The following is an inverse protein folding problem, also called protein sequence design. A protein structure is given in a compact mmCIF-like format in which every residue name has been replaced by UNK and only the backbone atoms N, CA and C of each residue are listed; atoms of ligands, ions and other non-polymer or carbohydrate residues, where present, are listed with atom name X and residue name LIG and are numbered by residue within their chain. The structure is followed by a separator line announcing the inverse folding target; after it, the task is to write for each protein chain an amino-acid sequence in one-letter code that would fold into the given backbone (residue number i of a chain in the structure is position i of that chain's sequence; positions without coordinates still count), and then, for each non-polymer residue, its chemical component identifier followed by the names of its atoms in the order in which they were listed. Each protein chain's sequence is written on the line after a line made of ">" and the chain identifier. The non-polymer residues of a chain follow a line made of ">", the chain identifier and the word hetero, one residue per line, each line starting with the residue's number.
data_IF_322209341696
#
_entry.id   IF_322209341696
#
_cell.length_a   1.000
_cell.length_b   1.000
_cell.length_c   1.000
_cell.angle_alpha   90.00
_cell.angle_beta   90.00
_cell.angle_gamma   90.00
#
_symmetry.space_group_name_H-M   'P 1'
#
loop_
_entity.id
_entity.type
_entity.pdbx_description
1 polymer ?
#
# COMPACT_ATOMS: atom_id res chain seq x y z
N UNK A 1 -37.37 18.51 -33.98
CA UNK A 1 -37.37 18.21 -32.14
C UNK A 1 -37.71 16.61 -32.00
N UNK A 2 -36.04 15.89 -32.34
CA UNK A 2 -36.26 14.39 -31.82
C UNK A 2 -34.83 13.99 -31.27
N UNK A 3 -33.92 14.38 -31.08
CA UNK A 3 -32.25 14.62 -30.62
C UNK A 3 -32.00 14.28 -29.32
N UNK A 4 -32.86 15.79 -28.88
CA UNK A 4 -33.06 15.64 -27.01
C UNK A 4 -32.97 14.53 -26.00
N UNK A 5 -33.84 13.30 -26.91
CA UNK A 5 -33.83 12.51 -26.09
C UNK A 5 -32.65 10.81 -25.91
N UNK A 6 -32.04 10.95 -27.05
CA UNK A 6 -31.24 10.02 -26.76
C UNK A 6 -29.97 10.42 -25.97
N UNK A 7 -29.35 11.53 -25.70
CA UNK A 7 -28.64 11.64 -25.18
C UNK A 7 -28.75 11.75 -23.44
N UNK A 8 -29.86 11.89 -22.91
CA UNK A 8 -30.45 12.20 -21.42
C UNK A 8 -30.06 10.49 -21.24
N UNK A 9 -30.76 9.61 -22.55
CA UNK A 9 -30.61 8.18 -21.78
C UNK A 9 -29.21 7.48 -22.08
N UNK A 10 -28.44 7.83 -22.59
CA UNK A 10 -26.85 7.39 -22.53
C UNK A 10 -26.31 8.21 -20.92
N UNK A 11 -26.53 9.34 -20.46
CA UNK A 11 -26.03 9.52 -19.34
C UNK A 11 -26.56 8.96 -18.08
N UNK A 12 -27.87 8.49 -18.10
CA UNK A 12 -28.32 7.58 -17.21
C UNK A 12 -28.20 6.33 -17.41
N UNK A 13 -27.30 5.65 -17.92
CA UNK A 13 -27.22 4.26 -18.39
C UNK A 13 -25.76 4.25 -17.94
N UNK A 14 -24.82 5.15 -18.23
CA UNK A 14 -23.59 5.58 -17.35
C UNK A 14 -23.38 5.43 -16.12
N UNK A 15 -24.45 6.34 -15.65
CA UNK A 15 -24.66 6.58 -13.88
C UNK A 15 -25.12 4.91 -13.43
N UNK A 16 -25.74 4.24 -13.93
CA UNK A 16 -26.43 2.54 -13.57
C UNK A 16 -25.19 1.84 -13.74
N UNK A 17 -24.23 1.89 -14.64
CA UNK A 17 -22.71 0.69 -14.69
C UNK A 17 -22.18 0.87 -13.70
N UNK A 18 -22.08 1.85 -12.95
CA UNK A 18 -21.04 2.69 -12.02
C UNK A 18 -20.89 1.58 -10.59
N UNK A 19 -22.17 0.86 -10.61
CA UNK A 19 -22.25 0.39 -9.11
C UNK A 19 -22.60 -0.91 -9.19
N UNK A 20 -21.78 -1.99 -9.87
CA UNK A 20 -21.61 -2.91 -9.00
C UNK A 20 -19.73 -4.13 -9.87
N UNK A 21 -19.47 -3.77 -9.43
CA UNK A 21 -18.05 -4.82 -9.17
C UNK A 21 -17.78 -5.19 -8.15
N UNK A 22 -17.73 -5.89 -6.93
CA UNK A 22 -17.52 -6.15 -5.65
C UNK A 22 -16.19 -7.28 -6.26
N UNK A 23 -15.89 -6.99 -6.99
CA UNK A 23 -14.89 -8.30 -7.70
C UNK A 23 -13.71 -8.02 -7.45
N UNK A 24 -13.51 -8.25 -6.11
CA UNK A 24 -12.06 -8.48 -5.50
C UNK A 24 -11.51 -9.08 -6.65
N UNK A 25 -10.29 -8.95 -6.90
CA UNK A 25 -9.56 -10.06 -8.03
C UNK A 25 -9.41 -11.48 -7.04
N UNK A 26 -10.10 -12.73 -7.48
CA UNK A 26 -9.87 -13.81 -6.48
C UNK A 26 -8.07 -13.66 -6.44
N UNK A 27 -7.88 -13.78 -5.24
CA UNK A 27 -6.09 -14.17 -4.55
C UNK A 27 -5.89 -15.84 -5.12
N UNK A 28 -5.37 -15.14 -6.66
CA UNK A 28 -4.56 -16.33 -6.90
C UNK A 28 -3.48 -16.80 -6.20
N UNK A 29 -4.10 -17.49 -4.90
CA UNK A 29 -3.41 -18.46 -4.28
C UNK A 29 -2.62 -19.08 -5.28
N UNK A 30 -1.34 -18.74 -5.64
CA UNK A 30 0.06 -19.72 -6.48
C UNK A 30 0.40 -20.86 -5.74
N UNK A 31 -0.04 -21.64 -5.95
CA UNK A 31 0.07 -23.06 -4.80
C UNK A 31 0.82 -23.71 -5.66
N UNK A 32 1.20 -22.95 -6.97
CA UNK A 32 1.99 -24.13 -7.67
C UNK A 32 4.01 -23.65 -7.47
N UNK A 33 4.14 -23.26 -6.39
CA UNK A 33 5.31 -23.13 -5.68
C UNK A 33 5.56 -24.15 -4.98
N UNK A 34 4.65 -25.03 -4.39
CA UNK A 34 5.06 -25.65 -3.36
C UNK A 34 4.39 -27.12 -3.62
N UNK A 35 5.57 -28.38 -4.10
CA UNK A 35 5.36 -29.71 -4.65
C UNK A 35 4.28 -30.32 -3.31
N UNK A 36 3.43 -29.56 -3.16
CA UNK A 36 2.41 -30.87 -2.27
C UNK A 36 2.04 -31.81 -2.74
N UNK A 37 2.12 -32.84 -2.63
CA UNK A 37 1.36 -34.19 -3.53
C UNK A 37 -0.76 -34.14 -3.06
N UNK A 38 -1.06 -33.87 -3.86
CA UNK A 38 -2.78 -33.51 -3.49
C UNK A 38 -2.87 -34.82 -3.78
N UNK A 39 -2.27 -35.95 -2.67
CA UNK A 39 -3.30 -37.06 -2.14
C UNK A 39 -2.94 -37.60 -0.96
N UNK A 40 -2.65 -36.28 -0.13
CA UNK A 40 -2.19 -36.90 1.59
C UNK A 40 -3.69 -36.33 2.22
N UNK A 41 -4.26 -36.93 2.63
CA UNK A 41 -5.57 -36.37 3.23
C UNK A 41 -4.78 -36.26 4.41
N UNK A 42 -4.98 -34.89 4.87
CA UNK A 42 -4.16 -34.21 5.90
C UNK A 42 -5.30 -34.58 6.61
N UNK A 43 -5.37 -35.61 8.06
CA UNK A 43 -6.21 -35.09 9.45
C UNK A 43 -6.11 -34.07 9.75
N UNK A 44 -7.17 -33.42 10.89
CA UNK A 44 -7.07 -32.24 11.38
C UNK A 44 -5.68 -32.30 12.21
N UNK A 45 -4.92 -32.87 12.41
CA UNK A 45 -4.14 -32.85 13.45
C UNK A 45 -2.76 -32.57 12.82
N UNK A 46 -2.43 -32.65 11.16
CA UNK A 46 -1.32 -32.12 10.69
C UNK A 46 -1.31 -31.12 10.67
N UNK A 47 -2.17 -29.93 10.34
CA UNK A 47 -1.74 -28.69 9.89
C UNK A 47 -0.89 -27.52 10.49
N UNK A 48 -0.74 -28.34 11.90
CA UNK A 48 -0.22 -27.46 12.51
C UNK A 48 1.35 -27.83 13.02
N UNK A 49 1.53 -28.81 11.73
CA UNK A 49 3.45 -28.83 12.35
C UNK A 49 3.45 -28.20 10.63
N UNK A 50 2.80 -27.62 10.25
CA UNK A 50 3.93 -27.11 8.70
C UNK A 50 3.74 -25.28 9.35
N UNK A 51 3.55 -25.22 10.56
CA UNK A 51 4.16 -23.82 10.80
C UNK A 51 5.96 -24.07 10.93
N UNK A 52 6.53 -23.47 9.15
CA UNK A 52 8.14 -23.78 9.39
C UNK A 52 8.45 -22.74 10.34
N UNK A 53 9.55 -23.12 11.44
CA UNK A 53 9.91 -22.34 12.37
C UNK A 53 11.17 -21.28 11.41
N UNK A 54 10.24 -19.86 11.59
CA UNK A 54 10.75 -18.70 11.52
C UNK A 54 12.28 -18.79 12.44
N UNK A 55 13.41 -18.48 12.24
CA UNK A 55 14.54 -18.81 13.19
C UNK A 55 14.25 -16.59 13.38
N UNK A 56 13.98 -16.37 14.64
CA UNK A 56 13.97 -15.33 15.20
C UNK A 56 14.67 -15.31 16.41
N UNK A 57 16.13 -14.87 15.87
CA UNK A 57 16.99 -14.30 17.46
C UNK A 57 16.72 -13.41 18.39
N UNK A 58 15.33 -12.34 17.86
CA UNK A 58 15.04 -11.48 18.89
C UNK A 58 13.72 -11.49 18.80
N UNK A 59 13.12 -12.57 19.00
CA UNK A 59 11.20 -12.96 19.40
C UNK A 59 10.56 -11.80 20.60
N UNK A 60 11.97 -11.83 21.31
CA UNK A 60 11.51 -11.12 22.94
C UNK A 60 10.94 -10.16 22.71
N UNK A 61 12.00 -9.03 21.73
CA UNK A 61 12.05 -7.79 20.97
C UNK A 61 10.66 -8.06 20.12
N UNK A 62 10.05 -8.71 19.34
CA UNK A 62 9.03 -8.90 18.32
C UNK A 62 7.62 -9.25 19.07
N UNK A 63 7.81 -9.99 19.91
CA UNK A 63 6.39 -9.66 20.91
C UNK A 63 6.43 -9.22 21.92
N UNK A 64 7.28 -8.36 22.05
CA UNK A 64 7.08 -6.92 23.19
C UNK A 64 6.44 -6.00 21.70
N UNK A 65 6.94 -5.56 20.74
CA UNK A 65 6.81 -5.17 19.93
C UNK A 65 5.54 -4.96 19.70
N UNK A 66 4.93 -6.90 19.24
CA UNK A 66 3.64 -6.89 18.57
C UNK A 66 2.35 -6.41 19.83
N UNK A 67 2.76 -6.62 20.54
CA UNK A 67 1.93 -6.46 22.06
C UNK A 67 1.84 -4.81 22.02
N UNK A 68 2.74 -3.91 21.86
CA UNK A 68 2.60 -2.68 22.17
C UNK A 68 1.68 -2.20 21.06
N UNK A 69 1.88 -2.41 19.55
CA UNK A 69 1.02 -2.31 18.49
C UNK A 69 -0.05 -2.46 18.68
N UNK A 70 -0.59 -3.89 19.24
CA UNK A 70 -1.81 -4.15 19.66
C UNK A 70 -2.40 -3.33 20.20
N UNK A 71 -1.99 -2.69 21.41
CA UNK A 71 -2.55 -2.10 22.37
C UNK A 71 -2.91 -0.77 22.08
N UNK A 72 -1.58 0.09 21.29
CA UNK A 72 -1.89 1.03 20.37
C UNK A 72 -2.83 0.89 19.61
N UNK A 73 -2.72 0.09 18.18
CA UNK A 73 -3.92 0.05 17.69
C UNK A 73 -5.67 -0.16 18.23
N UNK A 74 -5.84 -1.10 19.33
CA UNK A 74 -7.28 -1.15 19.76
C UNK A 74 -8.00 -0.15 20.29
N UNK A 75 -6.44 0.75 21.31
CA UNK A 75 -7.48 1.60 22.24
C UNK A 75 -7.13 2.77 21.62
N UNK A 76 -6.51 3.37 20.79
CA UNK A 76 -6.11 4.57 20.24
C UNK A 76 -6.09 4.98 19.21
N UNK A 77 -5.74 4.03 17.73
CA UNK A 77 -5.77 4.15 16.84
C UNK A 77 -7.18 4.19 16.12
N UNK A 78 -7.72 2.53 16.20
CA UNK A 78 -8.97 1.95 15.94
C UNK A 78 -9.94 3.27 16.23
N UNK A 79 -10.41 3.48 17.45
CA UNK A 79 -11.43 4.45 18.18
C UNK A 79 -11.29 5.74 16.78
N UNK A 80 -10.10 6.34 16.78
CA UNK A 80 -10.09 7.82 15.75
C UNK A 80 -10.28 6.96 14.18
N UNK A 81 -10.07 6.46 14.18
CA UNK A 81 -10.01 5.79 12.42
C UNK A 81 -11.55 5.69 12.25
N UNK A 82 -12.03 5.17 13.68
CA UNK A 82 -14.23 4.75 13.12
C UNK A 82 -14.11 6.20 13.14
N UNK A 83 -13.97 7.16 13.88
CA UNK A 83 -14.44 8.51 14.11
C UNK A 83 -14.59 9.60 12.72
N UNK A 84 -13.14 8.99 12.01
CA UNK A 84 -12.53 9.87 10.75
C UNK A 84 -13.02 8.93 9.89
N UNK A 85 -14.00 7.92 9.45
CA UNK A 85 -14.51 7.76 8.91
C UNK A 85 -16.20 7.41 8.46
N UNK A 86 -16.65 8.15 9.61
CA UNK A 86 -17.81 8.83 10.25
C UNK A 86 -18.11 9.81 9.61
N UNK A 87 -16.94 10.98 9.90
CA UNK A 87 -16.80 12.30 9.67
C UNK A 87 -16.63 12.68 8.20
N UNK A 88 -15.55 11.81 7.81
CA UNK A 88 -14.87 11.86 6.38
C UNK A 88 -15.98 11.06 5.18
N UNK A 89 -16.66 11.14 4.14
CA UNK A 89 -17.02 9.99 2.87
C UNK A 89 -16.36 9.44 2.17
N UNK A 90 -16.39 8.15 1.99
CA UNK A 90 -14.97 7.81 0.99
C UNK A 90 -14.44 8.52 -0.24
N UNK A 91 -15.08 9.45 -0.66
CA UNK A 91 -14.47 10.16 -2.02
C UNK A 91 -13.30 10.57 -1.25
N UNK A 92 -13.74 11.63 -0.14
CA UNK A 92 -12.67 12.67 0.31
C UNK A 92 -11.11 11.92 0.96
N UNK A 93 -11.84 10.74 1.74
CA UNK A 93 -10.27 9.77 2.15
C UNK A 93 -9.88 9.32 1.00
N UNK A 94 -10.02 8.72 -0.23
CA UNK A 94 -9.83 8.74 -1.40
C UNK A 94 -8.72 9.53 -2.17
N UNK A 95 -9.44 10.92 -1.85
CA UNK A 95 -8.83 11.85 -2.25
C UNK A 95 -7.24 12.01 -1.49
N UNK A 96 -7.22 12.25 -0.18
CA UNK A 96 -6.19 12.32 0.38
C UNK A 96 -5.10 11.10 0.56
N UNK A 97 -5.69 10.18 0.38
CA UNK A 97 -5.01 8.51 -0.07
C UNK A 97 -3.84 8.58 -1.30
N UNK A 98 -4.71 9.79 -2.34
CA UNK A 98 -4.33 10.18 -3.87
C UNK A 98 -3.14 10.83 -4.01
N UNK A 99 -3.33 12.59 -2.76
CA UNK A 99 -2.44 13.24 -2.03
C UNK A 99 -0.91 12.90 -1.52
N UNK A 100 -1.29 12.08 -0.20
CA UNK A 100 -0.35 11.02 0.39
C UNK A 100 0.46 10.54 -0.68
N UNK A 101 0.06 9.64 -1.74
CA UNK A 101 0.73 9.08 -2.50
C UNK A 101 1.36 10.03 -4.06
N UNK A 102 0.95 11.04 -3.90
CA UNK A 102 1.71 11.51 -4.92
C UNK A 102 2.76 12.70 -3.82
N UNK A 103 2.69 13.29 -2.69
CA UNK A 103 3.72 13.77 -2.12
C UNK A 103 4.39 12.90 -1.83
N UNK A 104 4.72 11.53 -1.70
CA UNK A 104 5.83 10.61 -1.79
C UNK A 104 6.53 10.21 -2.94
N UNK A 105 6.23 11.04 -3.66
CA UNK A 105 6.98 10.74 -4.90
C UNK A 105 8.45 10.25 -4.84
N UNK A 106 9.01 11.32 -4.22
CA UNK A 106 10.68 11.63 -4.00
C UNK A 106 11.04 10.10 -3.19
N UNK A 107 10.43 9.39 -2.49
CA UNK A 107 11.07 8.24 -2.00
C UNK A 107 10.91 6.89 -3.42
N UNK A 108 9.73 7.23 -3.95
CA UNK A 108 10.13 6.23 -4.78
C UNK A 108 10.82 6.54 -6.67
N UNK A 109 10.62 7.37 -6.55
CA UNK A 109 11.70 8.02 -7.64
C UNK A 109 13.22 8.21 -7.44
N UNK A 110 13.84 8.01 -6.21
CA UNK A 110 15.23 7.88 -5.77
C UNK A 110 15.25 6.18 -5.54
N UNK A 111 14.35 5.32 -5.54
CA UNK A 111 14.50 3.87 -4.99
C UNK A 111 14.25 3.11 -6.81
N UNK A 112 13.65 3.87 -7.43
CA UNK A 112 13.72 3.51 -8.94
C UNK A 112 14.68 3.78 -9.26
N UNK A 113 15.40 5.00 -9.29
CA UNK A 113 17.18 5.42 -9.45
C UNK A 113 18.13 4.13 -8.71
N UNK A 114 18.08 3.75 -7.65
CA UNK A 114 18.30 2.82 -6.79
C UNK A 114 18.58 1.56 -7.41
N UNK A 115 17.85 1.63 -7.93
CA UNK A 115 17.15 0.16 -8.69
C UNK A 115 17.70 -0.09 -9.94
N UNK A 116 18.32 1.10 -10.59
CA UNK A 116 18.97 0.99 -11.98
C UNK A 116 17.69 0.77 -12.81
N UNK A 117 16.24 1.27 -12.43
CA UNK A 117 15.15 1.50 -13.28
C UNK A 117 15.06 2.73 -13.55
N UNK A 118 15.77 3.56 -14.73
CA UNK A 118 15.73 4.73 -15.22
C UNK A 118 14.39 5.37 -15.94
N UNK A 119 14.05 4.63 -16.70
CA UNK A 119 12.94 4.59 -17.30
C UNK A 119 11.70 4.71 -16.71
N UNK A 120 11.35 3.67 -15.26
CA UNK A 120 9.94 3.61 -14.61
C UNK A 120 10.39 5.05 -13.99
N UNK A 121 11.14 5.70 -13.21
CA UNK A 121 11.37 6.55 -12.52
C UNK A 121 10.83 7.84 -13.36
N UNK A 122 11.44 8.14 -14.53
CA UNK A 122 10.33 8.49 -15.82
C UNK A 122 9.29 8.91 -15.73
N UNK A 123 8.82 7.73 -15.89
CA UNK A 123 7.46 7.50 -16.01
C UNK A 123 6.55 7.98 -14.94
N UNK A 124 7.13 7.59 -14.05
CA UNK A 124 6.41 7.75 -12.46
C UNK A 124 6.92 9.25 -12.25
N UNK A 125 7.45 10.18 -12.81
CA UNK A 125 7.77 11.54 -12.89
C UNK A 125 6.27 12.35 -13.55
N UNK A 126 6.33 11.43 -14.73
CA UNK A 126 5.36 11.74 -15.50
C UNK A 126 4.04 12.01 -14.48
N UNK A 127 3.81 10.88 -14.21
CA UNK A 127 2.39 10.46 -13.28
C UNK A 127 2.46 11.90 -12.28
N UNK A 128 3.54 11.73 -11.34
CA UNK A 128 3.67 13.23 -10.63
C UNK A 128 3.50 13.90 -10.84
N UNK A 129 3.94 14.98 -12.11
CA UNK A 129 3.75 15.83 -12.75
C UNK A 129 1.85 15.94 -13.14
N UNK A 130 1.82 15.32 -13.43
CA UNK A 130 0.55 15.19 -14.12
C UNK A 130 -0.53 15.12 -12.96
N UNK A 131 -0.10 14.47 -12.04
CA UNK A 131 -1.45 14.84 -10.68
C UNK A 131 -1.51 16.08 -9.85
N UNK A 132 0.05 16.52 -10.43
CA UNK A 132 0.05 17.94 -9.30
C UNK A 132 -0.22 18.88 -9.98
N UNK A 133 -0.28 18.68 -11.30
CA UNK A 133 -0.39 20.28 -11.93
C UNK A 133 -2.14 19.78 -12.43
N UNK A 134 -2.92 18.96 -13.18
CA UNK A 134 -4.23 18.76 -13.44
C UNK A 134 -4.67 17.76 -12.45
N UNK A 135 -4.44 17.24 -11.51
CA UNK A 135 -5.02 16.38 -10.43
C UNK A 135 -5.16 17.40 -9.14
N UNK A 136 -5.13 18.98 -9.46
CA UNK A 136 -4.47 20.09 -8.35
C UNK A 136 -3.58 18.70 -7.11
N UNK A 137 -2.46 19.21 -7.04
CA UNK A 137 -1.68 18.50 -6.27
C UNK A 137 -1.72 16.86 -6.19
N UNK A 138 -2.20 16.19 -6.49
CA UNK A 138 -2.75 15.03 -6.20
C UNK A 138 -4.14 13.98 -5.91
N UNK A 139 -4.90 15.24 -6.05
CA UNK A 139 -6.27 14.84 -5.19
C UNK A 139 -6.90 14.36 -6.25
N UNK A 140 -7.00 14.41 -7.53
CA UNK A 140 -7.69 13.80 -8.28
C UNK A 140 -6.39 12.87 -9.28
N UNK A 141 -6.28 11.72 -9.44
CA UNK A 141 -5.63 10.89 -10.40
C UNK A 141 -6.34 10.89 -11.87
N UNK A 142 -5.37 11.94 -12.64
CA UNK A 142 -5.48 11.76 -13.66
C UNK A 142 -5.06 11.89 -14.37
N UNK A 143 -3.30 11.32 -14.14
CA UNK A 143 -2.42 10.50 -14.71
C UNK A 143 -2.75 8.76 -14.88
N UNK A 144 -3.55 8.31 -14.68
CA UNK A 144 -4.55 6.85 -14.33
C UNK A 144 -5.01 6.69 -15.55
N UNK A 145 -5.69 7.12 -15.83
CA UNK A 145 -7.06 6.86 -16.86
C UNK A 145 -6.08 7.55 -18.26
N UNK A 146 -5.03 8.30 -18.28
CA UNK A 146 -4.31 8.83 -19.24
C UNK A 146 -3.38 7.32 -19.96
N UNK A 147 -3.69 6.42 -18.75
CA UNK A 147 -2.45 5.44 -19.23
C UNK A 147 -0.89 5.32 -18.72
N UNK A 148 -0.84 6.17 -17.77
CA UNK A 148 0.50 6.64 -17.45
C UNK A 148 0.02 5.84 -15.79
N UNK A 149 1.24 4.07 -16.07
CA UNK A 149 1.16 3.79 -14.47
C UNK A 149 2.06 4.49 -13.73
N UNK A 150 1.99 3.66 -12.55
CA UNK A 150 2.57 4.16 -10.95
C UNK A 150 3.70 2.89 -10.76
N UNK A 151 4.30 2.88 -9.94
CA UNK A 151 5.25 1.79 -9.30
C UNK A 151 5.24 2.21 -7.96
N UNK A 152 5.03 1.47 -7.13
CA UNK A 152 5.42 1.05 -5.55
C UNK A 152 6.85 0.45 -5.04
N UNK A 153 7.37 1.44 -5.41
CA UNK A 153 9.36 1.28 -5.06
C UNK A 153 9.52 1.56 -4.21
N UNK A 154 10.16 1.24 -2.97
CA UNK A 154 10.98 1.48 -1.85
C UNK A 154 12.32 1.22 -1.87
N UNK A 155 12.84 1.83 -0.96
CA UNK A 155 14.82 1.59 -0.78
C UNK A 155 14.95 0.28 -0.15
N UNK A 156 13.98 -0.34 0.66
CA UNK A 156 14.32 -1.80 0.68
C UNK A 156 14.22 -3.20 0.04
N UNK A 157 13.42 -2.27 -0.96
CA UNK A 157 14.02 -3.12 -2.56
C UNK A 157 14.67 -2.98 -3.30
N UNK A 158 15.25 -1.74 -3.32
CA UNK A 158 16.80 -1.53 -4.05
C UNK A 158 17.68 -2.38 -3.33
N UNK A 159 17.85 -2.24 -1.94
CA UNK A 159 18.99 -2.97 -0.93
C UNK A 159 18.81 -4.63 -1.59
N UNK A 160 17.58 -4.67 -2.02
CA UNK A 160 17.00 -6.60 -2.29
C UNK A 160 17.71 -6.75 -3.59
N UNK A 161 17.59 -5.66 -4.29
CA UNK A 161 18.01 -5.85 -5.99
C UNK A 161 19.36 -5.93 -5.91
N UNK A 162 20.27 -5.54 -4.81
CA UNK A 162 21.88 -5.17 -4.65
C UNK A 162 22.48 -6.18 -4.12
N UNK A 163 21.58 -7.28 -3.55
CA UNK A 163 21.96 -8.76 -3.15
C UNK A 163 21.78 -8.90 -1.73
N UNK A 164 21.81 -7.71 -1.03
CA UNK A 164 21.25 -7.85 0.48
C UNK A 164 20.04 -8.85 0.42
N UNK A 165 20.28 -9.61 1.35
CA UNK A 165 19.48 -10.48 2.13
C UNK A 165 18.73 -10.22 3.23
N UNK A 166 17.04 -10.35 2.92
CA UNK A 166 16.50 -9.86 4.10
C UNK A 166 16.87 -10.17 5.75
N UNK A 167 17.77 -10.95 6.09
CA UNK A 167 18.46 -10.97 7.18
C UNK A 167 17.17 -11.53 8.26
N UNK A 168 17.24 -11.24 9.37
CA UNK A 168 16.55 -11.76 10.18
C UNK A 168 14.82 -10.93 10.75
N UNK A 169 13.78 -11.81 11.28
CA UNK A 169 12.79 -11.11 11.35
C UNK A 169 12.20 -9.88 12.12
N UNK A 170 12.02 -8.61 12.46
CA UNK A 170 11.87 -7.63 12.78
C UNK A 170 10.40 -7.35 12.31
N UNK A 171 9.79 -7.55 13.86
CA UNK A 171 8.15 -6.66 13.98
C UNK A 171 8.71 -4.94 14.37
N UNK A 172 8.47 -4.11 13.92
CA UNK A 172 8.42 -2.57 13.96
C UNK A 172 7.78 -2.37 14.86
N UNK A 173 7.14 -1.53 15.95
CA UNK A 173 6.13 -1.23 16.85
C UNK A 173 5.58 -0.43 15.87
N UNK A 174 4.22 -0.19 15.96
CA UNK A 174 3.51 0.25 14.73
C UNK A 174 3.44 0.17 13.30
N UNK A 175 4.64 0.14 12.72
CA UNK A 175 4.86 0.21 11.30
C UNK A 175 4.50 -1.42 11.03
N UNK A 176 4.06 -2.94 12.19
CA UNK A 176 4.52 -3.96 11.54
C UNK A 176 5.34 -4.70 11.15
N UNK A 177 4.98 -5.99 10.64
CA UNK A 177 5.97 -7.18 10.17
C UNK A 177 7.35 -5.98 9.31
N UNK A 178 8.21 -6.56 9.15
CA UNK A 178 9.70 -6.50 8.55
C UNK A 178 10.59 -7.05 8.55
N UNK A 179 11.57 -7.45 7.64
CA UNK A 179 13.03 -7.54 7.97
C UNK A 179 14.11 -6.98 8.28
N UNK A 180 15.19 -7.13 8.47
CA UNK A 180 16.46 -6.14 9.03
C UNK A 180 16.58 -5.25 7.70
N UNK A 181 16.51 -5.73 6.38
CA UNK A 181 17.13 -5.06 5.11
C UNK A 181 15.73 -3.98 5.07
N UNK A 182 14.78 -4.40 5.07
CA UNK A 182 13.71 -3.81 4.94
C UNK A 182 13.02 -2.48 5.78
N UNK A 183 13.81 -2.75 7.53
CA UNK A 183 13.66 -1.81 8.25
C UNK A 183 14.81 -0.96 8.09
N UNK A 184 15.54 -1.25 7.62
CA UNK A 184 16.84 0.01 6.83
C UNK A 184 16.15 1.02 6.23
N UNK A 185 16.02 -0.12 5.24
CA UNK A 185 15.17 0.64 3.87
C UNK A 185 13.76 2.20 4.29
N UNK A 186 13.02 1.73 5.33
CA UNK A 186 11.97 2.03 5.82
C UNK A 186 12.38 3.69 6.21
N UNK A 187 13.64 3.49 6.68
CA UNK A 187 14.54 4.48 7.52
C UNK A 187 14.73 5.90 6.41
N UNK A 188 15.07 5.05 5.45
CA UNK A 188 15.53 5.90 4.16
C UNK A 188 14.12 6.68 3.58
N UNK A 189 13.68 5.82 3.32
CA UNK A 189 12.10 5.93 3.16
C UNK A 189 11.41 7.28 3.66
N UNK A 190 11.28 7.16 5.14
CA UNK A 190 11.29 8.17 6.21
C UNK A 190 11.86 9.57 5.64
N UNK A 191 13.10 9.28 5.50
CA UNK A 191 13.65 10.68 5.14
C UNK A 191 13.83 11.08 4.34
N UNK A 192 13.37 10.34 2.88
CA UNK A 192 13.35 10.76 1.62
C UNK A 192 11.96 11.44 1.48
N UNK A 193 10.56 11.00 2.11
CA UNK A 193 9.33 11.22 2.17
C UNK A 193 8.80 12.66 2.69
N UNK A 194 8.99 14.12 1.90
CA UNK A 194 7.88 15.10 2.24
C UNK A 194 7.29 15.37 3.38
N UNK A 195 6.16 13.82 3.38
CA UNK A 195 5.19 14.26 4.49
C UNK A 195 5.85 13.94 6.19
N UNK A 196 7.02 13.37 6.20
CA UNK A 196 7.91 13.14 7.62
C UNK A 196 7.80 14.57 7.88
N UNK A 197 7.98 15.62 7.18
CA UNK A 197 8.47 17.23 7.28
C UNK A 197 7.22 18.36 7.70
N UNK A 198 5.81 17.12 7.21
CA UNK A 198 4.81 18.08 7.60
C UNK A 198 3.95 17.56 9.30
N UNK A 199 3.85 18.18 9.66
CA UNK A 199 3.58 17.96 11.39
C UNK A 199 2.18 17.75 11.07
N UNK A 200 1.73 16.29 11.81
CA UNK A 200 0.29 15.42 11.58
C UNK A 200 0.14 14.93 10.68
N UNK A 201 0.54 15.01 9.08
CA UNK A 201 0.30 14.48 8.29
C UNK A 201 0.72 12.82 8.46
N UNK A 202 1.72 12.63 8.98
CA UNK A 202 1.85 11.10 9.57
C UNK A 202 0.84 10.23 10.19
N UNK A 203 0.06 11.25 10.88
CA UNK A 203 -0.97 10.44 11.51
C UNK A 203 -2.57 10.36 10.80
N UNK A 204 -2.59 11.49 10.28
CA UNK A 204 -3.84 11.40 8.70
C UNK A 204 -3.75 10.52 7.69
N UNK A 205 -2.23 10.39 7.59
CA UNK A 205 -2.09 9.34 6.16
C UNK A 205 -2.53 7.56 7.15
N UNK A 206 -2.17 7.64 8.16
CA UNK A 206 -2.38 6.60 9.22
C UNK A 206 -3.65 6.23 9.52
N UNK A 207 -4.52 7.21 9.78
CA UNK A 207 -6.00 6.95 10.15
C UNK A 207 -6.79 6.36 8.88
N UNK A 208 -6.37 7.21 7.43
CA UNK A 208 -7.00 6.70 6.63
C UNK A 208 -6.67 5.19 6.07
N UNK A 209 -6.06 4.49 6.21
CA UNK A 209 -4.84 3.80 5.88
C UNK A 209 -6.30 2.06 6.61
N UNK A 210 -6.52 2.72 7.83
CA UNK A 210 -7.47 2.02 8.69
C UNK A 210 -9.12 1.79 8.26
#
# INVERSE_FOLDING_TARGET
>A
MKTAGRLGRILALALLLGCASNDAPPMLHNTSMIGVDEHRQTTSGDTYEAIQYVNDPIEGFNRGSFGLTRVVVDYLVRPIAIGWRTVFPQPVRNSIDRFAYNITWPDRFVSLLLQGKPVKAGIETGHFLVNSTVGIAGLFDVARPLGIPTYREDVGQAFGKWGFEPGFYLFLPIMGPSSGRDGLGRIFDTALSPATYIPGAGLVFTFNAF
#
